data_IF_472642922193
#
_entry.id   IF_472642922193
#
_cell.length_a   1.000
_cell.length_b   1.000
_cell.length_c   1.000
_cell.angle_alpha   90.00
_cell.angle_beta   90.00
_cell.angle_gamma   90.00
#
_symmetry.space_group_name_H-M   'P 1'
#
loop_
_entity.id
_entity.type
_entity.pdbx_description
1 polymer ?
#
# COMPACT_ATOMS: atom_id res chain seq x y z
N UNK A 1 17.40 12.51 -19.08
CA UNK A 1 17.82 11.64 -20.33
C UNK A 1 16.99 10.10 -20.02
N UNK A 2 15.81 9.73 -21.09
CA UNK A 2 16.01 8.69 -21.27
C UNK A 2 16.70 8.00 -22.25
N UNK A 3 17.14 6.83 -22.15
CA UNK A 3 17.84 6.32 -23.07
C UNK A 3 16.93 5.81 -23.99
N UNK A 4 17.49 5.27 -24.87
CA UNK A 4 16.93 5.02 -26.50
C UNK A 4 15.74 3.83 -26.34
N UNK A 5 14.62 3.60 -26.54
CA UNK A 5 13.60 3.11 -26.53
C UNK A 5 13.59 1.96 -28.39
N UNK A 6 14.12 1.02 -28.46
CA UNK A 6 13.85 0.48 -29.56
C UNK A 6 12.69 -0.59 -29.88
N UNK A 7 11.50 0.48 -30.82
CA UNK A 7 10.30 -0.04 -31.21
C UNK A 7 10.41 -0.67 -32.45
N UNK A 8 9.97 -2.54 -32.02
CA UNK A 8 9.92 -3.55 -33.09
C UNK A 8 8.96 -4.31 -32.47
N UNK A 9 8.52 -5.26 -33.72
CA UNK A 9 7.38 -6.02 -33.48
C UNK A 9 7.60 -7.25 -32.23
N UNK A 10 8.65 -7.45 -31.81
CA UNK A 10 8.98 -8.19 -30.48
C UNK A 10 8.74 -7.94 -29.42
N UNK A 11 7.76 -8.73 -28.44
CA UNK A 11 7.96 -7.80 -26.94
C UNK A 11 8.88 -7.57 -26.39
N UNK A 12 9.19 -6.50 -26.55
CA UNK A 12 10.16 -5.73 -25.82
C UNK A 12 9.01 -5.25 -24.23
N UNK A 13 9.25 -6.54 -23.63
CA UNK A 13 9.11 -6.49 -21.95
C UNK A 13 9.64 -4.68 -21.54
N UNK A 14 9.44 -3.74 -21.12
CA UNK A 14 10.07 -2.91 -20.49
C UNK A 14 10.68 -3.46 -19.38
N UNK A 15 12.27 -3.43 -19.31
CA UNK A 15 12.93 -3.81 -18.39
C UNK A 15 12.84 -2.82 -17.55
N UNK A 16 11.30 -2.63 -16.27
CA UNK A 16 10.51 -2.33 -15.42
C UNK A 16 11.92 -2.74 -14.52
N UNK A 17 13.05 -1.84 -13.74
CA UNK A 17 13.80 -1.68 -13.13
C UNK A 17 13.48 -2.66 -11.73
N UNK A 18 14.14 -3.14 -10.99
CA UNK A 18 13.97 -4.26 -10.11
C UNK A 18 12.84 -3.64 -8.69
N UNK A 19 11.86 -3.92 -8.86
CA UNK A 19 10.44 -3.13 -8.35
C UNK A 19 10.83 -3.33 -6.64
N UNK A 20 10.75 -1.75 -6.08
CA UNK A 20 11.42 -1.24 -4.98
C UNK A 20 11.21 -2.34 -3.94
N UNK A 21 12.48 -3.28 -3.05
CA UNK A 21 12.20 -4.43 -2.89
C UNK A 21 11.40 -4.28 -1.37
N UNK A 22 10.40 -4.24 -1.02
CA UNK A 22 9.96 -4.39 1.07
C UNK A 22 10.61 -4.30 1.44
N UNK A 23 11.93 -4.68 1.49
CA UNK A 23 12.95 -4.66 2.16
C UNK A 23 13.82 -3.08 2.47
N UNK A 24 13.08 -2.06 2.37
CA UNK A 24 13.42 -0.84 2.28
C UNK A 24 12.03 -0.30 3.14
N UNK A 25 11.56 -0.66 3.94
CA UNK A 25 10.75 0.15 5.14
C UNK A 25 11.16 1.95 5.16
N UNK A 26 12.41 2.18 5.32
CA UNK A 26 12.73 3.53 5.81
C UNK A 26 13.54 3.15 7.57
N UNK A 27 13.64 4.20 8.06
CA UNK A 27 13.86 4.29 9.56
C UNK A 27 13.10 4.38 10.75
N UNK A 28 12.19 4.02 10.42
CA UNK A 28 10.83 4.21 11.88
C UNK A 28 11.77 4.73 13.18
N UNK A 29 10.78 5.47 13.68
CA UNK A 29 11.25 6.23 15.21
C UNK A 29 10.87 5.09 16.09
N UNK A 30 11.98 5.33 17.38
CA UNK A 30 11.88 3.90 18.49
C UNK A 30 11.03 3.88 19.34
N UNK A 31 9.56 4.60 18.84
CA UNK A 31 8.47 4.10 19.85
C UNK A 31 7.48 5.27 18.25
N UNK A 32 6.52 4.66 18.15
CA UNK A 32 5.14 4.81 17.32
C UNK A 32 4.24 4.81 18.35
N UNK A 33 3.27 6.01 18.21
CA UNK A 33 2.23 6.03 19.12
C UNK A 33 0.99 5.65 18.26
N UNK A 34 0.27 4.38 19.17
CA UNK A 34 -0.93 4.41 18.72
C UNK A 34 -2.17 3.97 19.61
N UNK A 35 -3.35 4.42 19.16
CA UNK A 35 -4.48 3.95 19.83
C UNK A 35 -5.53 3.21 19.06
N UNK A 36 -6.26 2.42 20.13
CA UNK A 36 -6.83 0.89 19.77
C UNK A 36 -8.25 2.02 20.21
N UNK A 37 -9.23 1.94 19.73
CA UNK A 37 -10.70 2.14 19.31
C UNK A 37 -11.25 0.85 18.22
N UNK A 38 -12.50 1.95 18.08
CA UNK A 38 -13.41 1.62 16.55
C UNK A 38 -12.16 0.90 15.45
N UNK A 39 -10.90 1.34 15.15
CA UNK A 39 -9.98 1.64 14.49
C UNK A 39 -8.71 1.24 15.26
N UNK A 40 -7.41 1.19 14.51
CA UNK A 40 -6.16 1.27 15.22
C UNK A 40 -5.67 2.49 14.25
N UNK A 41 -5.95 3.66 15.38
CA UNK A 41 -5.25 5.08 14.66
C UNK A 41 -3.41 5.03 14.67
N UNK A 42 -2.76 4.96 14.37
CA UNK A 42 -1.38 5.00 14.12
C UNK A 42 -0.63 6.93 13.73
N UNK A 43 0.21 7.29 14.34
CA UNK A 43 0.46 8.47 14.48
C UNK A 43 1.28 8.46 13.09
N UNK A 44 1.24 9.03 12.23
CA UNK A 44 2.42 9.32 10.97
C UNK A 44 3.07 10.19 11.62
N UNK A 45 2.96 10.81 12.45
CA UNK A 45 4.49 11.54 12.52
C UNK A 45 5.96 10.68 12.54
N UNK A 46 6.47 11.09 12.04
CA UNK A 46 8.11 10.64 12.08
C UNK A 46 7.84 9.23 10.98
N UNK A 47 6.84 8.43 10.71
CA UNK A 47 6.83 7.27 9.70
C UNK A 47 7.55 7.84 8.34
N UNK A 48 8.46 6.66 8.16
CA UNK A 48 8.69 7.11 6.58
C UNK A 48 7.98 7.36 5.84
N UNK A 49 7.98 6.93 4.21
CA UNK A 49 7.01 7.12 3.53
C UNK A 49 7.04 5.51 3.13
N UNK A 50 7.74 5.10 3.01
CA UNK A 50 7.93 3.32 2.46
C UNK A 50 7.05 2.57 3.75
N UNK A 51 7.16 3.12 4.77
CA UNK A 51 6.85 1.93 6.12
C UNK A 51 4.65 2.64 5.86
N UNK A 52 4.54 4.15 5.77
CA UNK A 52 3.26 4.73 5.48
C UNK A 52 2.55 3.88 4.83
N UNK A 53 3.37 3.71 3.24
CA UNK A 53 2.64 2.92 2.13
C UNK A 53 2.64 1.44 2.65
N UNK A 54 3.14 0.92 3.19
CA UNK A 54 3.63 -0.59 3.65
C UNK A 54 2.07 -0.79 4.84
N UNK A 55 1.91 0.06 5.32
CA UNK A 55 0.77 -0.13 6.34
C UNK A 55 -0.24 -0.08 5.74
N UNK A 56 -0.72 1.23 5.13
CA UNK A 56 -2.11 1.45 3.79
C UNK A 56 -2.10 0.04 2.66
N UNK A 57 -0.71 -0.50 2.27
CA UNK A 57 -1.20 -1.52 1.40
C UNK A 57 -1.34 -2.84 2.76
N UNK A 58 -0.83 -2.80 3.77
CA UNK A 58 -1.68 -4.32 4.11
C UNK A 58 -2.90 -3.84 4.61
N UNK A 59 -3.74 -3.53 4.69
CA UNK A 59 -4.97 -2.43 4.93
C UNK A 59 -5.80 -2.37 3.12
N UNK A 60 -4.99 -2.95 2.69
CA UNK A 60 -5.89 -2.62 1.36
C UNK A 60 -6.26 -3.74 0.73
N UNK A 61 -6.72 -4.75 -0.35
CA UNK A 61 -6.92 -5.62 -1.27
C UNK A 61 -7.40 -5.39 -2.34
N UNK A 62 -7.10 -6.73 -3.38
CA UNK A 62 -7.79 -6.46 -4.34
C UNK A 62 -9.08 -7.05 -4.63
N UNK A 63 -10.61 -6.13 -5.44
CA UNK A 63 -11.89 -6.22 -5.41
C UNK A 63 -12.16 -7.48 -6.58
N UNK A 64 -12.76 -8.50 -6.03
CA UNK A 64 -13.08 -9.42 -6.94
C UNK A 64 -14.21 -8.83 -7.81
N UNK A 65 -15.23 -8.11 -7.66
CA UNK A 65 -16.13 -8.01 -7.99
C UNK A 65 -15.71 -7.01 -9.67
N UNK A 66 -14.23 -6.52 -9.57
CA UNK A 66 -13.88 -5.57 -10.48
C UNK A 66 -13.35 -6.29 -11.57
N UNK A 67 -12.41 -7.93 -11.08
CA UNK A 67 -12.14 -8.74 -12.09
C UNK A 67 -13.17 -9.49 -12.46
N UNK A 68 -13.96 -9.88 -11.74
CA UNK A 68 -15.86 -10.46 -12.96
C UNK A 68 -16.16 -9.57 -13.64
N UNK A 69 -16.39 -8.28 -13.01
CA UNK A 69 -16.91 -7.22 -14.29
C UNK A 69 -15.96 -7.23 -15.31
N UNK A 70 -15.05 -7.36 -15.59
CA UNK A 70 -13.91 -7.19 -16.43
C UNK A 70 -13.88 -8.74 -17.03
N UNK A 71 -13.81 -9.47 -16.77
CA UNK A 71 -13.82 -11.16 -17.82
C UNK A 71 -15.20 -10.85 -18.03
N UNK A 72 -16.22 -10.68 -17.93
CA UNK A 72 -17.93 -10.55 -18.72
C UNK A 72 -17.92 -9.50 -19.41
N UNK A 73 -16.94 -8.45 -19.61
CA UNK A 73 -16.86 -7.26 -20.58
C UNK A 73 -18.21 -6.22 -20.02
N UNK A 74 -18.22 -6.56 -19.04
CA UNK A 74 -19.19 -5.96 -18.29
C UNK A 74 -18.53 -4.16 -17.91
N UNK A 75 -19.71 -3.09 -17.74
CA UNK A 75 -19.28 -1.91 -16.93
C UNK A 75 -18.36 -1.57 -16.00
N UNK A 76 -16.97 -1.52 -15.73
CA UNK A 76 -16.54 -1.15 -14.61
C UNK A 76 -16.63 -0.08 -13.77
N UNK A 77 -17.64 0.75 -14.35
CA UNK A 77 -17.98 1.92 -13.39
C UNK A 77 -18.00 1.80 -12.15
N UNK A 78 -17.36 2.77 -11.21
CA UNK A 78 -18.30 2.78 -10.19
C UNK A 78 -17.64 1.40 -9.20
N UNK A 79 -16.89 0.75 -9.73
CA UNK A 79 -16.12 -0.74 -8.95
C UNK A 79 -14.40 -0.81 -9.10
N UNK A 80 -14.31 0.18 -7.82
CA UNK A 80 -12.88 -0.38 -7.83
C UNK A 80 -12.12 -0.95 -7.85
N UNK A 81 -10.63 -1.33 -8.66
CA UNK A 81 -9.93 -2.23 -8.43
C UNK A 81 -9.39 -2.75 -7.24
N UNK A 82 -9.01 -2.02 -6.23
CA UNK A 82 -8.23 -1.80 -4.86
C UNK A 82 -9.76 -1.50 -4.18
N UNK A 83 -9.89 -2.27 -2.90
CA UNK A 83 -10.53 -2.13 -1.65
C UNK A 83 -9.64 -1.19 -0.35
N UNK A 84 -9.92 -0.31 -0.10
CA UNK A 84 -8.76 0.39 0.33
C UNK A 84 -9.81 0.44 2.24
N UNK A 85 -9.39 -0.26 3.34
CA UNK A 85 -10.04 -0.79 4.35
C UNK A 85 -9.33 0.64 5.35
N UNK A 86 -8.38 1.79 4.84
CA UNK A 86 -7.37 2.40 5.98
C UNK A 86 -8.07 3.61 5.71
N UNK A 87 -8.53 4.62 6.87
CA UNK A 87 -8.75 5.92 7.24
C UNK A 87 -7.38 7.28 6.90
N UNK A 88 -7.44 7.75 6.09
CA UNK A 88 -6.08 8.66 5.85
C UNK A 88 -6.73 9.93 5.66
N UNK A 89 -7.73 10.58 6.20
CA UNK A 89 -8.60 11.65 6.17
C UNK A 89 -7.55 12.80 7.12
N UNK A 90 -7.16 12.01 8.46
CA UNK A 90 -6.16 12.62 9.52
C UNK A 90 -4.69 12.68 8.17
N UNK A 91 -4.00 14.04 8.25
CA UNK A 91 -2.55 14.18 8.21
C UNK A 91 -1.88 13.15 9.29
N UNK A 92 -1.89 13.39 10.32
CA UNK A 92 -1.29 13.27 11.85
C UNK A 92 -1.36 11.14 12.03
N UNK A 93 -3.01 11.15 11.71
CA UNK A 93 -3.40 9.60 11.79
C UNK A 93 -3.74 9.23 11.05
N UNK A 94 -3.13 7.71 10.57
CA UNK A 94 -3.40 6.20 9.66
C UNK A 94 -4.66 5.40 10.47
N UNK A 95 -5.81 5.19 10.71
CA UNK A 95 -6.38 4.24 10.84
C UNK A 95 -6.74 3.12 10.16
N UNK A 96 -6.50 1.86 10.90
CA UNK A 96 -6.37 0.49 9.98
C UNK A 96 -7.86 0.19 10.88
N UNK A 97 -7.65 -1.49 9.97
CA UNK A 97 -8.56 -2.14 10.37
C UNK A 97 -7.81 -3.24 11.69
N UNK A 98 -8.67 -2.92 13.00
CA UNK A 98 -8.21 -3.97 14.25
C UNK A 98 -7.95 -4.76 14.47
N UNK A 99 -8.02 -5.61 13.04
CA UNK A 99 -7.84 -7.28 12.88
C UNK A 99 -5.94 -6.94 12.84
N UNK A 100 -5.55 -6.06 12.16
CA UNK A 100 -4.12 -5.73 11.58
C UNK A 100 -3.00 -4.80 12.77
N UNK A 101 -3.16 -5.41 13.63
CA UNK A 101 -2.60 -4.54 15.01
C UNK A 101 -1.43 -5.46 14.49
N UNK A 102 -1.36 -6.84 14.96
CA UNK A 102 -0.04 -7.72 15.16
C UNK A 102 0.83 -7.42 13.29
N UNK A 103 -0.33 -7.44 12.64
CA UNK A 103 0.81 -6.85 11.10
C UNK A 103 0.90 -5.46 10.84
N UNK A 104 0.74 -4.75 11.68
CA UNK A 104 1.17 -3.07 11.39
C UNK A 104 2.55 -2.96 12.80
N UNK A 105 2.11 -3.88 13.80
CA UNK A 105 3.33 -3.71 15.39
C UNK A 105 5.01 -4.54 14.01
N UNK A 106 4.57 -5.38 13.65
CA UNK A 106 5.71 -6.34 12.72
C UNK A 106 6.21 -5.35 11.59
N UNK A 107 5.76 -4.42 10.96
CA UNK A 107 5.69 -3.87 10.22
C UNK A 107 6.95 -2.92 10.99
N UNK A 108 6.33 -2.00 11.48
CA UNK A 108 6.73 -1.14 12.38
C UNK A 108 8.11 -1.47 12.98
N UNK A 109 8.65 -2.55 13.55
CA UNK A 109 9.46 -3.47 14.26
C UNK A 109 10.42 -3.81 13.17
N UNK A 110 9.92 -3.94 11.82
CA UNK A 110 11.29 -4.41 10.58
C UNK A 110 11.64 -3.34 10.12
N UNK A 111 11.04 -1.88 10.47
CA UNK A 111 11.48 -0.71 9.54
C UNK A 111 12.39 0.12 10.93
N UNK A 112 12.63 -0.84 12.06
CA UNK A 112 13.63 -0.04 13.15
C UNK A 112 13.40 0.45 14.46
#
# INVERSE_FOLDING_TARGET
>A
MLGPVKAGPSPTAPELGAKPRRKALGKAPARVQAQLSAMLAISTTGLPPQLLAALKHAASFHNPEFYRKQNQRFSAWGTPRLVCCFDARDPDWLGLPRGLADEAAQLIATAG
#
